data_IF_410298031766
#
_entry.id   IF_410298031766
#
_cell.length_a   1.000
_cell.length_b   1.000
_cell.length_c   1.000
_cell.angle_alpha   90.00
_cell.angle_beta   90.00
_cell.angle_gamma   90.00
#
_symmetry.space_group_name_H-M   'P 1'
#
loop_
_entity.id
_entity.type
_entity.pdbx_description
1 polymer ?
#
# COMPACT_ATOMS: atom_id res chain seq x y z
N UNK A 1 -10.61 27.07 -7.07
CA UNK A 1 -10.48 28.92 -6.77
C UNK A 1 -11.96 29.25 -6.29
N UNK A 2 -12.99 28.40 -6.16
CA UNK A 2 -14.10 28.97 -5.81
C UNK A 2 -14.06 28.98 -4.17
N UNK A 3 -12.89 28.62 -3.40
CA UNK A 3 -12.72 28.91 -2.00
C UNK A 3 -11.50 29.27 -1.78
N UNK A 4 -11.56 30.59 -1.68
CA UNK A 4 -10.32 31.54 -2.02
C UNK A 4 -9.02 31.50 -0.72
N UNK A 5 -9.93 30.72 0.36
CA UNK A 5 -8.97 31.04 1.75
C UNK A 5 -8.80 28.77 2.02
N UNK A 6 -8.99 28.15 1.08
CA UNK A 6 -8.48 26.95 1.27
C UNK A 6 -7.36 26.34 1.21
N UNK A 7 -6.96 25.19 1.57
CA UNK A 7 -5.18 25.11 1.69
C UNK A 7 -5.70 23.29 1.64
N UNK A 8 -4.85 23.13 0.40
CA UNK A 8 -4.68 21.41 0.85
C UNK A 8 -3.49 20.94 1.29
N UNK A 9 -3.27 19.97 2.00
CA UNK A 9 -2.19 18.84 2.16
C UNK A 9 -2.56 17.92 1.31
N UNK A 10 -1.14 17.81 0.67
CA UNK A 10 -0.95 16.00 -0.42
C UNK A 10 0.07 15.34 0.40
N UNK A 11 -0.24 14.47 0.63
CA UNK A 11 0.49 13.06 1.33
C UNK A 11 0.41 12.29 0.69
N UNK A 12 2.13 11.57 1.09
CA UNK A 12 2.40 10.10 0.84
C UNK A 12 3.21 9.56 1.62
N UNK A 13 3.40 7.91 1.80
CA UNK A 13 4.23 7.66 2.94
C UNK A 13 5.11 8.30 3.18
N UNK A 14 6.46 8.29 2.13
CA UNK A 14 7.59 8.66 2.26
C UNK A 14 7.88 10.43 1.54
N UNK A 15 8.33 11.23 2.06
CA UNK A 15 8.35 12.81 1.28
C UNK A 15 9.10 12.97 0.21
N UNK A 16 10.21 11.97 0.07
CA UNK A 16 11.18 12.17 -1.09
C UNK A 16 10.44 11.85 -2.31
N UNK A 17 9.26 10.83 -2.53
CA UNK A 17 8.62 10.61 -3.43
C UNK A 17 7.75 11.67 -3.67
N UNK A 18 7.45 12.48 -3.12
CA UNK A 18 6.48 13.68 -3.63
C UNK A 18 7.00 14.70 -4.83
N UNK A 19 8.12 15.26 -4.78
CA UNK A 19 8.89 15.63 -5.74
C UNK A 19 8.36 15.31 -7.17
N UNK A 20 8.91 14.34 -7.15
CA UNK A 20 9.04 13.05 -8.92
C UNK A 20 7.59 12.73 -9.18
N UNK A 21 6.33 12.49 -7.96
CA UNK A 21 5.22 12.17 -8.18
C UNK A 21 4.28 13.63 -8.19
N UNK A 22 3.30 13.33 -6.99
CA UNK A 22 2.08 14.41 -7.19
C UNK A 22 2.26 15.97 -7.43
N UNK A 23 3.71 16.39 -6.52
CA UNK A 23 3.70 18.08 -7.58
C UNK A 23 3.98 17.93 -8.69
N UNK A 24 5.13 17.06 -9.51
CA UNK A 24 4.94 17.39 -10.72
C UNK A 24 3.93 16.89 -11.95
N UNK A 25 2.95 16.22 -11.29
CA UNK A 25 1.77 16.05 -11.74
C UNK A 25 1.14 17.46 -11.81
N UNK A 26 0.61 17.57 -10.33
CA UNK A 26 0.07 19.11 -10.76
C UNK A 26 0.86 20.15 -10.98
N UNK A 27 2.40 20.19 -11.63
CA UNK A 27 3.09 21.12 -12.12
C UNK A 27 2.46 20.88 -13.70
N UNK A 28 2.33 19.50 -14.58
CA UNK A 28 2.00 19.30 -15.61
C UNK A 28 0.72 19.55 -15.43
N UNK A 29 -0.11 19.21 -14.76
CA UNK A 29 -1.71 19.79 -14.83
C UNK A 29 -1.63 21.36 -15.46
N UNK A 30 -1.21 21.75 -14.34
CA UNK A 30 -0.48 23.43 -14.50
C UNK A 30 -0.58 23.97 -15.78
N UNK A 31 0.48 23.70 -16.26
CA UNK A 31 0.85 23.56 -17.96
C UNK A 31 -0.22 23.33 -18.77
N UNK A 32 -0.90 22.11 -18.77
CA UNK A 32 -1.57 21.73 -19.77
C UNK A 32 -2.86 22.35 -19.50
N UNK A 33 -3.41 22.67 -18.46
CA UNK A 33 -4.66 23.96 -18.62
C UNK A 33 -4.21 25.69 -18.93
N UNK A 34 -2.63 25.82 -18.84
CA UNK A 34 -2.72 26.87 -19.58
C UNK A 34 -2.44 27.86 -18.44
N UNK A 35 -2.88 27.89 -16.81
CA UNK A 35 -2.65 28.72 -16.24
C UNK A 35 -1.53 28.84 -15.76
N UNK A 36 -0.03 28.63 -15.98
CA UNK A 36 1.13 28.90 -15.37
C UNK A 36 1.15 30.34 -14.25
N UNK A 37 0.69 31.27 -15.07
CA UNK A 37 0.55 32.43 -14.70
C UNK A 37 0.21 32.75 -13.35
N UNK A 38 -0.32 32.16 -13.06
CA UNK A 38 -1.12 31.93 -11.57
C UNK A 38 -0.35 31.42 -10.44
N UNK A 39 0.25 30.28 -10.64
CA UNK A 39 0.84 29.28 -9.93
C UNK A 39 2.94 29.69 -9.82
N UNK A 40 3.20 29.52 -8.51
CA UNK A 40 4.39 29.79 -8.16
C UNK A 40 4.65 28.44 -7.31
N UNK A 41 5.70 27.56 -8.17
CA UNK A 41 5.98 26.09 -7.63
C UNK A 41 7.38 26.87 -6.88
N UNK A 42 7.25 26.23 -5.57
CA UNK A 42 8.43 26.17 -4.50
C UNK A 42 9.21 24.89 -3.89
N UNK A 43 10.36 24.73 -3.84
CA UNK A 43 10.62 23.09 -3.33
C UNK A 43 11.30 23.22 -2.06
N UNK A 44 11.69 24.18 -1.13
CA UNK A 44 11.74 24.29 0.16
C UNK A 44 11.39 25.37 0.44
N UNK A 45 9.96 25.10 1.42
CA UNK A 45 9.22 24.30 1.26
C UNK A 45 8.86 23.36 0.05
N UNK A 46 8.64 22.40 -0.11
CA UNK A 46 7.87 21.94 -1.21
C UNK A 46 6.25 22.24 -1.15
N UNK A 47 6.11 22.97 -2.12
CA UNK A 47 4.64 23.64 -2.41
C UNK A 47 4.24 24.29 -3.25
N UNK A 48 3.20 24.63 -3.89
CA UNK A 48 2.18 25.04 -4.82
C UNK A 48 1.72 26.46 -4.33
N UNK A 49 1.79 27.73 -4.80
CA UNK A 49 1.57 28.30 -4.53
C UNK A 49 0.49 29.26 -5.22
N UNK A 50 -0.90 29.66 -5.31
CA UNK A 50 -1.60 30.35 -5.87
C UNK A 50 -1.99 31.85 -5.78
N UNK A 51 -1.42 32.42 -6.70
CA UNK A 51 -0.54 33.80 -6.31
C UNK A 51 -1.83 35.09 -6.06
N UNK A 52 -2.92 34.92 -6.91
CA UNK A 52 -4.13 35.85 -6.54
C UNK A 52 -4.63 35.79 -5.40
N UNK A 53 -4.57 34.82 -4.41
CA UNK A 53 -5.47 34.42 -3.28
C UNK A 53 -4.18 33.74 -2.13
N UNK A 54 -3.22 33.45 -2.54
CA UNK A 54 -1.99 33.00 -1.80
C UNK A 54 -2.12 31.82 -0.81
N UNK A 55 -3.35 30.85 -0.99
CA UNK A 55 -3.22 29.75 -0.65
C UNK A 55 -2.83 28.64 -1.28
N UNK A 56 -2.00 27.52 -0.50
CA UNK A 56 -0.70 26.88 -1.28
C UNK A 56 -1.65 25.16 -1.08
N UNK A 57 -1.08 24.68 -2.09
CA UNK A 57 -0.84 23.00 -2.08
C UNK A 57 0.53 22.80 -1.10
N UNK A 58 0.16 21.68 -0.37
CA UNK A 58 1.96 21.48 0.58
C UNK A 58 1.77 20.05 0.42
N UNK A 59 2.99 20.12 0.32
CA UNK A 59 3.33 18.28 0.35
C UNK A 59 4.06 17.45 1.34
N UNK A 60 3.78 16.80 2.04
CA UNK A 60 4.18 16.45 3.56
C UNK A 60 4.23 14.79 3.60
N UNK A 61 5.10 13.99 3.81
CA UNK A 61 5.44 12.40 3.96
C UNK A 61 5.10 11.79 5.27
N UNK A 62 4.42 10.86 5.61
CA UNK A 62 4.15 10.33 6.68
C UNK A 62 5.23 9.60 7.54
N UNK A 63 6.70 10.01 7.13
CA UNK A 63 8.34 9.31 7.45
C UNK A 63 8.23 10.26 8.55
N UNK A 64 7.83 11.12 8.90
CA UNK A 64 8.23 12.48 9.54
C UNK A 64 6.92 13.36 10.02
N UNK A 65 6.06 12.81 11.44
CA UNK A 65 5.15 12.52 11.83
C UNK A 65 5.34 13.83 12.36
N UNK A 66 5.82 14.43 13.10
CA UNK A 66 5.87 15.66 13.49
C UNK A 66 6.28 16.86 13.22
N UNK A 67 6.54 16.95 11.94
CA UNK A 67 6.07 17.94 10.68
C UNK A 67 4.94 17.89 9.99
N UNK A 68 4.35 16.76 10.68
CA UNK A 68 2.94 16.37 9.59
C UNK A 68 1.75 17.58 10.61
N UNK A 69 2.10 17.05 12.09
CA UNK A 69 0.60 17.43 12.93
C UNK A 69 1.28 19.32 13.40
N UNK A 70 1.85 19.27 13.10
CA UNK A 70 2.56 21.18 12.72
C UNK A 70 2.25 21.90 12.30
N UNK A 71 1.75 21.45 10.63
CA UNK A 71 1.44 21.66 9.55
C UNK A 71 0.14 23.18 9.85
N UNK A 72 0.66 24.36 9.51
CA UNK A 72 -0.18 25.54 9.61
C UNK A 72 -0.32 26.53 8.27
N UNK A 73 -0.88 27.06 7.60
CA UNK A 73 -1.01 28.05 6.89
C UNK A 73 -1.07 29.36 7.44
N UNK A 74 -0.35 30.49 6.89
CA UNK A 74 -0.18 32.27 6.64
C UNK A 74 -1.34 32.56 6.25
N UNK A 75 -2.13 31.92 5.07
CA UNK A 75 -3.85 32.42 4.65
C UNK A 75 -4.45 31.26 4.64
N UNK A 76 -5.67 31.72 5.36
CA UNK A 76 -7.09 31.03 5.32
C UNK A 76 -6.79 30.03 6.03
N UNK A 77 -7.58 28.40 5.66
CA UNK A 77 -7.58 27.53 6.80
C UNK A 77 -6.79 26.31 5.89
N UNK A 78 -6.29 25.09 6.46
CA UNK A 78 -5.90 23.72 6.44
C UNK A 78 -7.38 22.69 5.93
N UNK A 79 -8.31 22.95 4.92
CA UNK A 79 -9.18 21.91 5.13
C UNK A 79 -9.27 20.32 4.28
N UNK A 80 -8.58 21.14 3.34
CA UNK A 80 -8.09 19.91 2.33
C UNK A 80 -6.93 18.58 2.31
N UNK A 81 -7.37 17.29 2.25
CA UNK A 81 -6.21 16.41 2.06
C UNK A 81 -6.51 15.58 0.80
N UNK A 82 -5.50 15.14 0.76
CA UNK A 82 -5.07 14.36 -0.45
C UNK A 82 -4.10 13.10 -0.08
N UNK A 83 -4.15 12.22 0.23
CA UNK A 83 -3.25 11.06 0.21
C UNK A 83 -3.27 10.19 -1.05
N UNK A 84 -2.09 10.37 -1.69
CA UNK A 84 -1.65 9.15 -2.83
C UNK A 84 -1.22 8.26 -2.51
N UNK A 85 -1.06 6.89 -3.21
CA UNK A 85 -0.62 5.69 -3.25
C UNK A 85 -0.96 5.62 -1.52
N UNK A 86 -2.41 5.63 -1.21
CA UNK A 86 -2.63 5.77 0.12
C UNK A 86 -2.50 3.99 0.48
N UNK A 87 -2.16 3.04 -0.05
CA UNK A 87 -1.97 1.75 0.52
C UNK A 87 -0.95 1.32 0.65
N UNK A 88 0.14 1.91 0.34
CA UNK A 88 1.31 2.19 1.41
C UNK A 88 1.64 2.57 2.86
N UNK A 89 0.28 2.85 3.18
CA UNK A 89 0.27 3.44 5.08
C UNK A 89 -0.78 2.10 5.62
N UNK A 90 -0.02 1.38 6.09
CA UNK A 90 0.04 0.08 6.72
C UNK A 90 -0.81 0.38 8.19
N UNK A 91 -0.69 1.27 8.63
CA UNK A 91 -1.69 1.19 9.91
C UNK A 91 -2.53 2.35 9.92
N UNK A 92 -3.69 2.22 9.72
CA UNK A 92 -4.91 3.12 10.45
C UNK A 92 -4.51 4.41 11.58
N UNK A 93 -3.57 3.97 12.47
CA UNK A 93 -3.81 4.56 13.21
C UNK A 93 -2.54 6.55 12.55
N UNK A 94 -2.09 6.02 11.27
CA UNK A 94 -1.00 7.51 10.73
C UNK A 94 -1.83 7.95 10.08
N UNK A 95 -3.32 7.55 9.50
CA UNK A 95 -4.39 8.32 9.26
C UNK A 95 -4.82 8.83 10.16
N UNK A 96 -5.22 8.29 11.14
CA UNK A 96 -6.09 9.27 12.25
C UNK A 96 -5.10 10.32 12.80
N UNK A 97 -3.90 10.07 12.81
CA UNK A 97 -3.23 11.18 13.06
C UNK A 97 -3.14 12.67 12.80
N UNK A 98 -3.26 11.93 10.40
CA UNK A 98 -3.47 13.29 9.70
C UNK A 98 -4.69 13.37 9.79
N UNK A 99 -6.05 13.24 10.08
CA UNK A 99 -7.33 13.20 10.05
C UNK A 99 -7.69 14.48 11.19
N UNK A 100 -7.10 14.20 12.20
CA UNK A 100 -7.48 15.15 13.39
C UNK A 100 -6.21 15.92 13.71
N UNK A 101 -5.44 16.28 12.51
CA UNK A 101 -4.51 17.10 12.50
C UNK A 101 -5.51 18.42 11.83
N UNK A 102 -6.50 17.94 10.84
CA UNK A 102 -7.30 18.49 9.97
C UNK A 102 -8.40 19.37 10.68
N UNK A 103 -8.11 20.22 12.15
CA UNK A 103 -9.22 20.49 12.84
C UNK A 103 -9.07 21.64 13.11
N UNK A 104 -10.32 22.53 13.30
CA UNK A 104 -9.77 23.79 13.41
C UNK A 104 -11.55 24.78 13.30
N UNK A 105 -11.14 25.94 13.77
CA UNK A 105 -12.71 26.77 13.26
C UNK A 105 -12.63 26.87 11.65
N UNK A 106 -13.33 26.96 10.90
CA UNK A 106 -13.45 27.09 9.61
C UNK A 106 -14.59 28.72 9.37
N UNK A 107 -14.29 29.30 8.11
CA UNK A 107 -15.18 29.90 8.09
C UNK A 107 -16.61 29.44 7.19
N UNK A 108 -17.48 30.55 7.15
CA UNK A 108 -18.86 29.54 6.72
C UNK A 108 -18.77 29.18 4.63
N UNK A 109 -19.83 28.17 5.32
CA UNK A 109 -19.63 27.21 3.05
C UNK A 109 -17.81 26.57 3.60
N UNK A 110 -17.11 26.22 4.53
CA UNK A 110 -15.47 25.75 4.41
C UNK A 110 -16.02 24.17 5.18
N UNK A 111 -15.18 23.14 4.61
CA UNK A 111 -15.27 22.09 5.16
C UNK A 111 -14.02 21.21 5.43
N UNK A 112 -14.00 19.98 6.18
CA UNK A 112 -12.95 19.18 5.66
C UNK A 112 -13.15 18.56 5.05
N UNK A 113 -12.35 17.99 4.17
CA UNK A 113 -12.44 16.55 3.20
C UNK A 113 -11.39 16.04 3.00
N UNK A 114 -11.09 15.03 2.91
CA UNK A 114 -10.46 14.00 2.40
C UNK A 114 -10.35 13.36 1.01
N UNK A 115 -9.64 13.49 0.27
CA UNK A 115 -9.58 12.39 -0.92
C UNK A 115 -8.57 11.22 -1.02
N UNK A 116 -8.76 10.10 -1.09
CA UNK A 116 -7.98 8.96 -0.99
C UNK A 116 -7.49 8.62 -2.14
N UNK A 117 -6.88 8.39 -2.65
CA UNK A 117 -6.07 7.45 -4.02
C UNK A 117 -5.23 6.15 -3.95
N UNK A 118 -5.89 5.03 -4.47
CA UNK A 118 -4.56 3.75 -3.71
C UNK A 118 -5.10 2.55 -5.54
N UNK A 119 -4.04 2.21 -5.70
CA UNK A 119 -4.20 0.74 -5.82
C UNK A 119 -4.79 -0.23 -4.89
N UNK A 120 -5.78 -0.86 -4.85
CA UNK A 120 -5.98 -2.38 -3.46
C UNK A 120 -5.39 -3.36 -4.05
N UNK A 121 -4.46 -3.83 -3.42
CA UNK A 121 -4.07 -5.40 -3.71
C UNK A 121 -4.06 -6.44 -2.61
N UNK A 122 -4.57 -6.38 -1.20
CA UNK A 122 -5.09 -6.58 -0.27
C UNK A 122 -6.59 -6.34 0.62
N UNK A 123 -7.64 -7.44 0.08
CA UNK A 123 -8.73 -6.86 0.87
C UNK A 123 -9.03 -7.07 2.26
N UNK A 124 -8.05 -7.38 3.00
CA UNK A 124 -7.85 -7.32 4.28
C UNK A 124 -7.01 -5.78 4.85
N UNK A 125 -7.01 -4.85 3.61
CA UNK A 125 -6.42 -3.43 4.13
C UNK A 125 -7.34 -2.59 4.60
N UNK A 126 -6.65 -2.11 5.92
CA UNK A 126 -7.91 -0.89 7.11
C UNK A 126 -8.92 0.10 5.91
N UNK A 127 -7.95 0.53 4.84
CA UNK A 127 -9.18 1.80 3.85
C UNK A 127 -10.50 0.62 3.16
N UNK A 128 -10.09 -1.11 3.17
CA UNK A 128 -11.48 -1.44 2.58
C UNK A 128 -12.70 -1.40 3.90
N UNK A 129 -11.95 -1.96 5.11
CA UNK A 129 -12.86 -2.22 6.13
C UNK A 129 -13.85 -1.08 6.60
N UNK A 130 -13.11 0.44 6.35
CA UNK A 130 -13.24 1.42 6.76
C UNK A 130 -14.20 2.29 6.16
N UNK A 131 -13.62 2.58 4.95
CA UNK A 131 -14.06 3.17 3.78
C UNK A 131 -15.43 2.62 2.82
N UNK A 132 -15.17 1.07 2.42
CA UNK A 132 -15.61 0.07 1.30
C UNK A 132 -16.41 -0.49 2.28
N UNK A 133 -16.60 -1.07 3.00
CA UNK A 133 -17.43 -2.28 3.46
C UNK A 133 -18.53 -1.60 4.53
N UNK A 134 -18.26 -0.72 5.22
CA UNK A 134 -19.18 0.24 6.34
C UNK A 134 -19.84 1.17 5.57
N UNK A 135 -20.86 1.30 4.98
CA UNK A 135 -21.67 2.61 4.32
C UNK A 135 -21.64 3.83 5.37
N UNK A 136 -21.41 4.99 4.89
CA UNK A 136 -21.03 6.28 5.83
C UNK A 136 -22.14 7.27 4.95
N UNK A 137 -22.40 8.06 5.25
CA UNK A 137 -23.20 9.27 4.36
C UNK A 137 -22.10 10.04 4.00
N UNK A 138 -21.27 10.21 5.09
CA UNK A 138 -19.87 11.35 4.54
C UNK A 138 -18.80 10.50 3.88
N UNK A 139 -18.85 8.94 3.41
CA UNK A 139 -18.02 8.39 2.36
C UNK A 139 -18.66 8.39 1.01
N UNK A 140 -17.46 9.13 0.08
CA UNK A 140 -17.87 8.27 -1.18
C UNK A 140 -16.86 7.20 -1.39
N UNK A 141 -17.11 6.28 -1.65
CA UNK A 141 -16.00 5.05 -2.08
C UNK A 141 -16.66 4.30 -3.63
N UNK A 142 -15.22 4.94 -4.44
CA UNK A 142 -15.69 4.67 -5.79
C UNK A 142 -14.77 4.01 -6.68
N UNK A 143 -14.47 2.83 -7.11
CA UNK A 143 -13.55 1.94 -8.07
C UNK A 143 -13.57 2.42 -9.19
N UNK A 144 -12.63 2.48 -10.06
CA UNK A 144 -12.47 2.97 -11.14
C UNK A 144 -11.16 1.93 -11.88
N UNK A 145 -11.59 1.72 -13.11
CA UNK A 145 -11.11 1.15 -14.31
C UNK A 145 -10.30 1.47 -15.35
N UNK A 146 -9.49 0.50 -15.98
CA UNK A 146 -9.04 1.03 -17.05
C UNK A 146 -10.14 1.12 -18.34
N UNK A 147 -11.03 0.45 -18.11
CA UNK A 147 -12.08 0.46 -18.76
C UNK A 147 -12.65 1.95 -19.01
N UNK A 148 -12.88 2.64 -18.10
CA UNK A 148 -12.73 4.31 -17.88
C UNK A 148 -11.92 5.18 -18.57
N UNK A 149 -10.96 4.76 -18.94
CA UNK A 149 -9.91 5.70 -18.85
C UNK A 149 -9.79 5.93 -20.25
N UNK A 150 -10.21 7.34 -21.00
CA UNK A 150 -9.88 7.56 -22.18
C UNK A 150 -8.87 7.98 -22.64
N UNK A 151 -8.03 8.07 -21.99
CA UNK A 151 -6.36 8.35 -22.01
C UNK A 151 -5.16 7.46 -22.98
N UNK A 152 -6.31 6.22 -22.19
CA UNK A 152 -5.33 5.28 -22.84
C UNK A 152 -4.93 4.71 -24.21
N UNK A 153 -3.24 4.50 -24.30
CA UNK A 153 -3.04 4.16 -25.97
C UNK A 153 -3.48 2.45 -26.00
N UNK A 154 -3.70 2.40 -27.57
CA UNK A 154 -3.96 1.02 -27.33
C UNK A 154 -2.78 -0.59 -27.21
N UNK A 155 -1.70 0.68 -26.74
CA UNK A 155 -0.97 -0.63 -26.14
C UNK A 155 -0.86 -0.72 -25.00
N UNK A 156 -1.41 -0.25 -23.69
CA UNK A 156 -2.47 -0.19 -22.62
C UNK A 156 -3.53 -1.30 -22.61
N UNK A 157 -4.21 -0.85 -23.75
CA UNK A 157 -5.29 -2.30 -23.86
C UNK A 157 -4.92 -3.16 -23.71
N UNK A 158 -3.93 -3.53 -25.11
CA UNK A 158 -3.26 -4.95 -25.57
C UNK A 158 -2.91 -5.61 -24.33
N UNK A 159 -2.06 -4.89 -23.75
CA UNK A 159 -1.50 -5.55 -22.28
C UNK A 159 -2.62 -5.88 -20.92
N UNK A 160 -3.66 -4.91 -20.84
CA UNK A 160 -4.86 -5.77 -20.16
C UNK A 160 -5.48 -6.67 -20.67
N UNK A 161 -5.73 -7.12 -22.17
CA UNK A 161 -5.74 -8.47 -22.34
C UNK A 161 -5.44 -9.46 -22.91
N UNK A 162 -3.91 -9.10 -22.88
CA UNK A 162 -2.88 -10.38 -22.65
C UNK A 162 -2.65 -10.98 -21.04
N UNK A 163 -3.27 -9.93 -19.99
CA UNK A 163 -3.15 -9.85 -18.30
C UNK A 163 -4.36 -10.96 -18.17
N UNK A 164 -5.50 -10.66 -19.11
CA UNK A 164 -6.68 -11.54 -19.15
C UNK A 164 -6.61 -12.86 -19.37
N UNK A 165 -5.33 -13.10 -20.37
CA UNK A 165 -5.64 -13.91 -20.75
C UNK A 165 -4.34 -15.29 -19.80
N UNK A 166 -3.35 -15.07 -19.57
CA UNK A 166 -2.40 -15.35 -19.29
C UNK A 166 -2.58 -15.47 -17.85
N UNK A 167 -3.15 -14.19 -16.75
CA UNK A 167 -3.09 -14.33 -14.98
C UNK A 167 -4.68 -13.44 -15.05
N UNK A 168 -5.45 -14.42 -15.25
CA UNK A 168 -6.71 -13.96 -15.33
C UNK A 168 -7.32 -13.45 -13.26
N UNK A 169 -6.73 -14.35 -12.76
CA UNK A 169 -6.90 -13.37 -10.94
C UNK A 169 -5.98 -12.23 -10.61
N UNK A 170 -4.77 -11.60 -11.24
CA UNK A 170 -4.29 -10.47 -11.18
C UNK A 170 -4.89 -9.19 -12.26
N UNK A 171 -5.99 -9.99 -13.45
CA UNK A 171 -6.72 -9.09 -14.07
C UNK A 171 -7.59 -8.40 -13.06
N UNK A 172 -8.02 -9.73 -12.32
CA UNK A 172 -9.40 -8.87 -11.55
C UNK A 172 -8.77 -7.96 -10.74
N UNK A 173 -7.88 -7.88 -10.39
CA UNK A 173 -7.35 -7.02 -9.07
C UNK A 173 -7.10 -5.42 -9.81
N UNK A 174 -5.76 -6.35 -11.02
CA UNK A 174 -4.60 -4.94 -11.32
C UNK A 174 -5.73 -4.17 -12.89
N UNK A 175 -6.51 -5.33 -13.17
CA UNK A 175 -7.08 -4.70 -14.51
C UNK A 175 -8.36 -4.50 -13.93
N UNK A 176 -9.24 -4.88 -13.64
CA UNK A 176 -11.04 -4.71 -13.20
C UNK A 176 -11.08 -3.83 -12.06
N UNK A 177 -9.55 -3.45 -11.08
CA UNK A 177 -10.28 -2.90 -9.89
C UNK A 177 -10.68 -3.67 -8.79
N UNK A 178 -10.50 -5.03 -8.68
CA UNK A 178 -11.11 -5.57 -7.35
C UNK A 178 -10.19 -6.00 -6.13
N UNK A 179 -10.60 -5.64 -4.81
CA UNK A 179 -10.14 -6.51 -3.67
C UNK A 179 -9.24 -7.59 -4.51
N UNK A 180 -7.86 -7.57 -4.10
CA UNK A 180 -6.94 -8.82 -4.31
C UNK A 180 -7.08 -9.64 -2.84
N UNK A 181 -6.95 -10.93 -3.15
CA UNK A 181 -6.80 -12.12 -2.21
C UNK A 181 -5.70 -11.70 -1.35
N UNK A 182 -6.47 -11.85 0.03
CA UNK A 182 -5.63 -11.67 1.40
C UNK A 182 -4.21 -12.20 1.18
N UNK A 183 -2.73 -11.76 1.66
CA UNK A 183 -1.77 -11.95 1.89
C UNK A 183 -1.79 -13.39 2.30
N UNK A 184 -1.67 -14.49 1.97
CA UNK A 184 -1.21 -15.81 2.16
C UNK A 184 -1.58 -17.08 1.57
N UNK A 185 -1.23 -16.81 0.49
CA UNK A 185 -0.48 -17.72 -0.90
C UNK A 185 0.38 -16.61 -1.56
N UNK A 186 1.48 -16.43 -0.73
CA UNK A 186 2.67 -15.98 -1.81
C UNK A 186 3.58 -16.90 -2.55
N UNK A 187 2.86 -18.20 -2.43
CA UNK A 187 3.25 -18.98 -3.14
C UNK A 187 1.96 -19.89 -3.96
N UNK A 188 1.29 -19.08 -5.22
CA UNK A 188 0.70 -20.17 -5.98
C UNK A 188 0.99 -21.37 -6.53
N UNK A 189 2.02 -21.77 -6.65
CA UNK A 189 2.56 -23.51 -6.72
C UNK A 189 2.31 -24.40 -5.86
N UNK A 190 1.79 -23.61 -4.67
CA UNK A 190 2.12 -24.63 -3.31
C UNK A 190 0.63 -25.38 -3.73
N UNK A 191 0.84 -26.85 -3.94
CA UNK A 191 -0.32 -27.72 -3.86
C UNK A 191 0.15 -28.95 -2.48
N UNK A 192 -0.67 -28.90 -1.86
CA UNK A 192 -0.75 -29.96 -0.47
C UNK A 192 -0.89 -31.61 -1.09
N UNK A 193 -0.98 -31.76 -2.05
CA UNK A 193 -1.62 -33.23 -2.83
C UNK A 193 0.06 -33.68 -3.23
N UNK A 194 1.14 -32.00 -3.85
CA UNK A 194 2.24 -32.60 -4.17
C UNK A 194 3.35 -32.08 -3.08
N UNK A 195 3.25 -31.08 -2.38
CA UNK A 195 4.47 -30.91 -1.42
C UNK A 195 3.86 -31.03 0.22
N UNK A 196 3.28 -31.82 0.69
CA UNK A 196 2.84 -32.31 1.92
C UNK A 196 2.70 -33.87 1.83
N UNK A 197 3.83 -34.49 2.44
CA UNK A 197 3.72 -35.77 2.33
C UNK A 197 4.13 -36.61 3.66
N UNK A 198 3.31 -37.60 3.67
CA UNK A 198 2.59 -38.32 5.68
C UNK A 198 4.19 -38.41 6.24
N UNK A 199 4.50 -37.87 7.46
CA UNK A 199 5.55 -37.90 8.17
C UNK A 199 6.33 -39.49 8.18
N UNK A 200 7.42 -39.69 7.63
CA UNK A 200 8.49 -40.69 7.71
C UNK A 200 10.03 -40.22 8.05
N UNK A 201 10.39 -41.43 8.79
CA UNK A 201 11.84 -41.39 9.58
C UNK A 201 13.11 -40.78 8.18
N UNK A 202 13.41 -39.74 8.24
CA UNK A 202 13.94 -38.64 7.66
C UNK A 202 15.97 -40.00 7.25
N UNK A 203 16.27 -40.42 6.68
CA UNK A 203 17.64 -41.43 6.74
C UNK A 203 18.81 -40.57 7.31
N UNK A 204 19.32 -41.36 7.54
CA UNK A 204 20.19 -40.76 8.51
C UNK A 204 21.67 -40.82 7.51
N UNK A 205 21.97 -41.28 6.57
CA UNK A 205 22.76 -40.79 5.32
C UNK A 205 22.67 -39.30 4.89
N UNK A 206 21.20 -38.89 4.83
CA UNK A 206 21.37 -37.46 3.91
C UNK A 206 21.65 -36.01 5.07
N UNK A 207 21.44 -35.27 3.89
CA UNK A 207 22.60 -33.98 4.55
C UNK A 207 21.18 -33.47 5.36
N UNK A 208 21.64 -32.64 6.97
CA UNK A 208 20.78 -32.21 7.55
C UNK A 208 21.13 -30.46 7.89
N UNK A 209 20.25 -29.65 8.09
CA UNK A 209 20.59 -28.60 8.51
C UNK A 209 19.20 -27.45 8.74
N UNK A 210 19.65 -26.60 9.40
CA UNK A 210 18.25 -25.62 10.30
C UNK A 210 18.54 -24.34 9.58
N UNK A 211 17.07 -23.63 8.92
CA UNK A 211 17.54 -21.89 8.85
C UNK A 211 16.89 -21.27 10.03
N UNK A 212 16.92 -20.11 10.24
CA UNK A 212 16.50 -19.71 11.73
C UNK A 212 16.17 -18.21 11.26
N UNK A 213 15.21 -17.89 10.94
CA UNK A 213 14.75 -16.15 10.99
C UNK A 213 14.42 -15.56 12.62
N UNK A 214 15.47 -14.66 13.15
CA UNK A 214 15.28 -14.25 14.08
C UNK A 214 14.58 -13.22 14.53
N UNK A 215 13.48 -13.14 15.03
CA UNK A 215 12.63 -11.92 14.79
C UNK A 215 12.60 -10.72 16.17
N UNK A 216 12.95 -9.60 16.76
CA UNK A 216 13.36 -8.78 17.80
C UNK A 216 12.15 -8.32 18.69
N UNK A 217 11.43 -8.57 17.78
CA UNK A 217 9.63 -8.00 18.60
C UNK A 217 8.25 -9.02 17.90
N UNK A 218 8.98 -9.76 17.23
CA UNK A 218 7.09 -10.93 16.47
C UNK A 218 7.93 -12.26 15.95
N UNK A 219 7.48 -13.53 15.87
CA UNK A 219 7.82 -14.72 16.59
C UNK A 219 9.47 -15.14 15.47
N UNK A 220 10.21 -15.58 16.26
CA UNK A 220 11.12 -16.26 15.65
C UNK A 220 10.65 -17.67 14.65
N UNK A 221 11.33 -18.19 13.82
CA UNK A 221 10.98 -19.23 13.45
C UNK A 221 12.33 -19.99 12.98
N UNK A 222 12.30 -21.45 13.49
CA UNK A 222 13.20 -22.62 13.16
C UNK A 222 12.56 -23.61 12.19
N UNK A 223 13.12 -23.83 11.24
CA UNK A 223 13.03 -24.34 10.67
C UNK A 223 13.89 -25.91 9.95
N UNK A 224 14.07 -27.13 10.13
CA UNK A 224 14.54 -28.14 9.98
C UNK A 224 14.04 -29.04 8.70
N UNK A 225 15.59 -28.82 7.94
CA UNK A 225 15.89 -29.17 6.36
C UNK A 225 16.52 -30.55 6.49
N UNK A 226 16.28 -31.29 5.78
CA UNK A 226 16.87 -32.87 4.99
C UNK A 226 16.95 -32.62 3.33
N UNK A 227 17.90 -32.95 2.94
CA UNK A 227 18.71 -32.96 1.32
C UNK A 227 18.76 -34.59 1.33
N UNK A 228 18.30 -35.17 0.29
CA UNK A 228 18.62 -36.41 -0.23
C UNK A 228 19.02 -36.68 -1.18
N UNK A 229 19.44 -37.36 -2.16
CA UNK A 229 20.35 -37.48 -3.24
C UNK A 229 19.98 -36.77 -4.73
N UNK A 230 18.58 -37.19 -4.38
CA UNK A 230 18.22 -36.66 -5.87
C UNK A 230 17.77 -35.26 -5.48
N UNK A 231 18.41 -34.62 -4.63
CA UNK A 231 18.31 -33.32 -4.75
C UNK A 231 16.72 -32.60 -4.04
N UNK A 232 16.47 -33.21 -3.56
CA UNK A 232 15.22 -32.70 -3.21
C UNK A 232 15.18 -31.86 -1.84
N UNK A 233 14.72 -30.64 -1.30
CA UNK A 233 14.77 -30.77 -0.01
C UNK A 233 13.03 -30.58 0.98
N UNK A 234 13.55 -30.97 2.01
CA UNK A 234 12.35 -31.96 3.01
C UNK A 234 12.27 -31.02 4.41
N UNK A 235 11.36 -29.82 4.53
CA UNK A 235 10.84 -29.74 5.75
C UNK A 235 10.71 -30.24 6.63
N UNK A 236 11.35 -30.48 7.49
CA UNK A 236 10.86 -31.93 8.51
C UNK A 236 10.39 -31.96 9.87
N UNK A 237 10.79 -30.31 10.43
CA UNK A 237 10.21 -30.05 11.76
C UNK A 237 10.72 -28.56 11.52
N UNK A 238 9.58 -28.00 12.36
CA UNK A 238 9.06 -26.21 12.36
C UNK A 238 8.95 -26.17 14.10
N UNK A 239 9.53 -24.56 14.28
CA UNK A 239 9.61 -24.11 16.05
C UNK A 239 9.52 -22.82 15.41
N UNK A 240 8.01 -22.50 15.92
CA UNK A 240 7.48 -20.55 16.31
C UNK A 240 7.68 -20.71 17.61
N UNK A 241 8.04 -19.34 18.10
CA UNK A 241 7.93 -18.63 19.21
C UNK A 241 8.24 -17.40 19.54
N UNK A 242 7.70 -16.61 20.65
CA UNK A 242 8.02 -15.70 20.58
C UNK A 242 8.25 -15.15 22.03
N UNK A 243 9.30 -14.38 22.56
CA UNK A 243 9.85 -14.07 23.95
C UNK A 243 9.53 -15.16 25.12
N UNK A 244 11.07 -15.98 24.55
CA UNK A 244 11.52 -17.04 25.03
C UNK A 244 10.40 -18.47 25.25
N UNK A 245 9.38 -18.51 24.68
CA UNK A 245 8.12 -19.38 25.08
C UNK A 245 7.73 -19.75 23.27
N UNK A 246 7.89 -20.99 23.32
CA UNK A 246 7.59 -21.77 21.81
C UNK A 246 6.07 -21.61 21.60
N UNK A 247 5.19 -21.49 20.71
CA UNK A 247 4.08 -20.77 20.64
C UNK A 247 2.86 -22.23 20.39
N UNK A 248 3.11 -23.39 19.57
CA UNK A 248 2.38 -24.46 19.19
C UNK A 248 3.17 -25.87 19.23
N UNK A 249 2.19 -26.99 19.56
CA UNK A 249 2.75 -28.36 19.49
C UNK A 249 3.53 -28.42 18.05
N UNK A 250 4.50 -29.69 18.03
CA UNK A 250 5.33 -30.10 16.77
C UNK A 250 4.00 -30.30 16.15
N UNK A 251 3.96 -29.51 14.67
CA UNK A 251 3.23 -29.87 13.56
C UNK A 251 3.63 -31.02 12.86
N UNK A 252 3.24 -31.82 12.69
CA UNK A 252 3.24 -33.24 12.54
C UNK A 252 3.25 -33.15 10.78
N UNK A 253 4.13 -32.61 9.94
CA UNK A 253 3.55 -33.29 8.06
C UNK A 253 5.15 -33.01 7.42
N UNK A 254 5.39 -33.31 6.55
CA UNK A 254 7.08 -33.46 6.14
C UNK A 254 6.67 -32.66 4.86
N UNK A 255 7.29 -31.78 4.73
CA UNK A 255 6.92 -30.89 2.71
C UNK A 255 8.27 -31.15 2.59
N UNK A 256 8.33 -31.45 1.41
CA UNK A 256 9.20 -31.35 -0.35
C UNK A 256 8.77 -30.24 -0.90
N UNK A 257 10.11 -29.77 -1.07
CA UNK A 257 10.21 -28.47 -1.55
C UNK A 257 10.81 -28.89 -2.80
N UNK A 258 10.46 -29.06 -4.06
CA UNK A 258 11.07 -29.17 -5.68
C UNK A 258 11.09 -28.01 -6.49
N UNK A 259 12.34 -28.05 -6.84
CA UNK A 259 12.58 -26.28 -7.43
C UNK A 259 12.61 -26.81 -8.66
N UNK A 260 11.56 -26.70 -9.77
CA UNK A 260 11.79 -26.08 -11.12
C UNK A 260 12.35 -25.11 -11.67
N UNK A 261 13.20 -24.91 -12.27
CA UNK A 261 13.70 -23.47 -12.57
C UNK A 261 13.23 -23.60 -14.22
#
# INVERSE_FOLDING_TARGET
MQYPQANTLVVRKTASTLKDSCWTQLKWAINKLGVGQFWKPRQNPLELEYLPTGQKILFRGLDDPLKITSITVDVGVLCWGWIEEAYEINDEEDFNRLDESLRGEFPEGYFIQWTITLNHWDRNHWIKARFFDIPNPNVLAKSTNYLCNEFLSAADYAMFEEMKRNDPERYKVAGLGEWGIADGQFFECWRNDIHVVKPFKIPDSWMRFRAMDWGSYRPYCVLWFAVDYDGNLWGYRELYGWGGKANVEDKKGIVKLEYTW
#
